data_IF_774230609673
#
_entry.id   IF_774230609673
#
_cell.length_a   1.000
_cell.length_b   1.000
_cell.length_c   1.000
_cell.angle_alpha   90.00
_cell.angle_beta   90.00
_cell.angle_gamma   90.00
#
_symmetry.space_group_name_H-M   'P 1'
#
loop_
_entity.id
_entity.type
_entity.pdbx_description
1 polymer ?
#
# COMPACT_ATOMS: atom_id res chain seq x y z
N UNK A 1 -17.37 -20.52 -17.20
CA UNK A 1 -16.19 -20.68 -15.93
C UNK A 1 -15.97 -19.30 -15.36
N UNK A 2 -16.50 -19.59 -14.46
CA UNK A 2 -16.38 -18.15 -13.56
C UNK A 2 -14.79 -18.40 -12.87
N UNK A 3 -14.33 -17.37 -12.71
CA UNK A 3 -12.94 -16.99 -12.15
C UNK A 3 -13.51 -16.16 -11.27
N UNK A 4 -14.01 -16.84 -10.19
CA UNK A 4 -14.28 -16.71 -8.29
C UNK A 4 -12.66 -16.34 -8.16
N UNK A 5 -11.55 -16.07 -8.85
CA UNK A 5 -10.17 -16.14 -8.30
C UNK A 5 -10.37 -14.46 -7.39
N UNK A 6 -10.33 -14.92 -6.41
CA UNK A 6 -10.22 -13.26 -5.72
C UNK A 6 -8.86 -13.07 -5.93
N UNK A 7 -8.32 -12.30 -7.15
CA UNK A 7 -7.32 -11.77 -7.20
C UNK A 7 -7.02 -10.83 -6.24
N UNK A 8 -5.68 -11.47 -5.55
CA UNK A 8 -5.43 -10.50 -4.37
C UNK A 8 -4.36 -9.50 -5.35
N UNK A 9 -5.08 -7.84 -5.71
CA UNK A 9 -4.66 -6.77 -6.41
C UNK A 9 -4.27 -6.27 -5.75
N UNK A 10 -2.12 -6.80 -5.54
CA UNK A 10 -1.55 -5.84 -4.50
C UNK A 10 -1.08 -4.33 -5.51
N UNK A 11 -1.55 -3.74 -4.35
CA UNK A 11 -0.88 -2.30 -4.93
C UNK A 11 0.23 -1.53 -5.02
N UNK A 12 0.93 -1.00 -6.36
CA UNK A 12 2.09 -0.40 -6.29
C UNK A 12 2.33 0.63 -5.27
N UNK A 13 3.53 1.37 -5.00
CA UNK A 13 4.04 2.24 -4.42
C UNK A 13 3.19 4.00 -4.67
N UNK A 14 2.93 3.66 -6.17
CA UNK A 14 1.97 4.76 -6.87
C UNK A 14 0.58 4.40 -6.73
N UNK A 15 0.09 3.45 -6.73
CA UNK A 15 -1.36 3.18 -6.49
C UNK A 15 -1.25 3.01 -5.28
N UNK A 16 -0.51 2.84 -3.73
CA UNK A 16 -0.81 3.32 -2.31
C UNK A 16 -0.87 4.59 -2.03
N UNK A 17 0.04 5.05 -3.23
CA UNK A 17 0.15 6.59 -2.66
C UNK A 17 -1.30 7.56 -3.25
N UNK A 18 -1.72 7.40 -4.67
CA UNK A 18 -2.58 8.00 -4.68
C UNK A 18 -3.98 7.71 -4.04
N UNK A 19 -3.90 6.38 -3.39
CA UNK A 19 -5.64 5.73 -2.49
C UNK A 19 -5.13 6.51 -1.43
N UNK A 20 -3.68 6.46 -0.82
CA UNK A 20 -3.78 7.58 0.56
C UNK A 20 -3.98 9.01 -0.01
N UNK A 21 -3.96 9.70 -0.82
CA UNK A 21 -4.48 10.95 -1.28
C UNK A 21 -2.51 11.54 -1.39
N UNK A 22 -1.75 10.77 -1.27
CA UNK A 22 -0.16 11.68 -1.08
C UNK A 22 0.20 11.04 -2.28
N UNK A 23 1.87 12.34 -2.49
CA UNK A 23 2.75 12.18 -3.66
C UNK A 23 3.46 10.77 -3.81
N UNK A 24 3.29 10.19 -4.36
CA UNK A 24 4.61 8.74 -4.48
C UNK A 24 6.14 9.24 -3.92
N UNK A 25 6.69 10.27 -3.64
CA UNK A 25 8.15 10.61 -3.28
C UNK A 25 7.81 10.64 -1.65
N UNK A 26 6.79 11.05 -1.16
CA UNK A 26 6.13 11.09 0.41
C UNK A 26 6.07 9.49 0.63
N UNK A 27 5.31 9.03 -0.27
CA UNK A 27 5.28 7.43 0.51
C UNK A 27 6.51 6.83 0.40
N UNK A 28 7.33 6.88 -0.63
CA UNK A 28 8.99 6.51 -0.64
C UNK A 28 9.09 7.14 0.77
N UNK A 29 9.43 7.90 1.22
CA UNK A 29 9.87 8.79 2.34
C UNK A 29 8.94 8.28 3.50
N UNK A 30 7.90 7.86 3.60
CA UNK A 30 7.48 7.29 4.76
C UNK A 30 7.44 5.67 4.31
N UNK A 31 7.72 4.90 3.82
CA UNK A 31 8.11 3.78 4.03
C UNK A 31 9.76 3.55 4.55
N UNK A 32 10.24 4.23 4.22
CA UNK A 32 11.80 4.38 4.98
C UNK A 32 12.00 5.20 6.57
N UNK A 33 10.55 5.50 6.85
CA UNK A 33 10.33 5.77 8.35
C UNK A 33 9.93 4.99 8.92
N UNK A 34 10.60 3.95 9.92
CA UNK A 34 9.54 2.80 11.09
C UNK A 34 8.67 3.70 11.78
N UNK A 35 7.47 3.27 11.67
CA UNK A 35 6.28 3.48 12.08
C UNK A 35 5.53 4.88 11.41
N UNK A 36 5.70 4.92 10.67
CA UNK A 36 4.97 5.89 9.71
C UNK A 36 4.27 5.37 8.42
N UNK A 37 4.19 4.16 8.09
CA UNK A 37 3.92 3.71 6.51
C UNK A 37 3.70 2.24 7.53
N UNK A 38 2.87 1.55 7.09
CA UNK A 38 2.44 0.21 7.01
C UNK A 38 3.67 -0.54 6.24
N UNK A 39 4.11 -1.76 6.75
CA UNK A 39 5.12 -2.33 6.31
C UNK A 39 4.58 -3.11 4.55
N UNK A 40 5.26 -3.24 3.76
CA UNK A 40 4.83 -3.90 2.08
C UNK A 40 4.08 -5.57 2.82
N UNK A 41 3.42 -5.96 2.18
CA UNK A 41 2.44 -7.16 2.22
C UNK A 41 3.23 -8.40 0.98
N UNK A 42 3.78 -6.93 0.20
CA UNK A 42 4.20 -8.17 -1.16
C UNK A 42 5.70 -7.44 -1.39
N UNK A 43 6.66 -7.74 -1.72
CA UNK A 43 8.07 -7.27 -2.54
C UNK A 43 8.65 -8.62 -3.59
N UNK A 44 8.30 -7.49 -4.85
CA UNK A 44 8.11 -7.58 -5.90
C UNK A 44 9.81 -7.01 -6.47
N UNK A 45 11.18 -8.15 -6.25
CA UNK A 45 12.32 -7.57 -6.50
C UNK A 45 12.37 -6.29 -5.81
N UNK A 46 12.61 -5.00 -6.37
CA UNK A 46 13.00 -3.70 -5.87
C UNK A 46 11.56 -2.95 -5.48
N UNK A 47 10.51 -3.08 -6.37
CA UNK A 47 9.05 -2.87 -6.01
C UNK A 47 8.20 -3.71 -4.75
N UNK A 48 8.03 -2.80 -3.45
CA UNK A 48 7.40 -2.87 -2.77
C UNK A 48 5.83 -2.85 -3.18
N UNK A 49 4.66 -3.90 -2.97
CA UNK A 49 3.43 -3.80 -2.98
C UNK A 49 2.37 -3.86 -1.78
N UNK A 50 1.29 -3.23 -1.89
CA UNK A 50 0.38 -3.19 -0.38
C UNK A 50 -0.66 -3.69 -0.72
N UNK A 51 -1.50 -4.65 0.33
CA UNK A 51 -2.84 -4.72 -0.33
C UNK A 51 -3.49 -3.28 -0.12
N UNK A 52 -4.49 -3.40 -0.49
CA UNK A 52 -6.01 -2.10 -0.77
C UNK A 52 -5.85 -1.95 0.84
N UNK A 53 -6.22 -3.41 1.54
CA UNK A 53 -7.31 -3.41 2.98
C UNK A 53 -6.08 -2.60 4.24
N UNK A 54 -4.77 -2.87 3.70
CA UNK A 54 -3.36 -2.92 4.58
C UNK A 54 -3.40 -1.02 4.63
N UNK A 55 -3.79 -0.67 3.26
CA UNK A 55 -3.65 1.07 3.27
C UNK A 55 -4.87 1.55 3.83
N UNK A 56 -6.23 0.93 3.59
CA UNK A 56 -7.39 1.80 3.91
C UNK A 56 -7.04 1.30 6.15
N UNK A 57 -6.67 0.13 6.31
CA UNK A 57 -6.57 0.37 7.61
C UNK A 57 -5.48 1.21 8.58
N UNK A 58 -4.48 1.53 7.45
CA UNK A 58 -3.37 3.07 8.16
C UNK A 58 -4.32 4.03 7.75
N UNK A 59 -4.62 4.16 7.05
CA UNK A 59 -5.59 5.85 6.71
C UNK A 59 -6.69 5.54 7.67
N UNK A 60 -7.39 4.57 7.92
CA UNK A 60 -8.29 4.77 9.47
C UNK A 60 -7.76 4.66 10.51
N UNK A 61 -6.46 4.20 10.82
CA UNK A 61 -5.41 4.70 11.83
C UNK A 61 -4.88 5.76 12.44
N UNK A 62 -5.04 6.33 11.00
CA UNK A 62 -4.17 7.97 10.47
C UNK A 62 -5.16 9.00 11.25
N UNK A 63 -6.19 8.83 11.03
CA UNK A 63 -7.64 9.52 11.18
C UNK A 63 -8.30 9.46 12.25
N UNK A 64 -7.34 9.19 13.06
CA UNK A 64 -8.18 8.94 14.11
C UNK A 64 -7.39 10.02 15.31
#
# INVERSE_FOLDING_TARGET
MGYDGRVKRYLSITEAAERAGLSRNTVKAYVKVPGRFPKPDAKIGRVQGWLPQTIDSWMKQRSK
#
